data_IF_355543231770
#
_entry.id   IF_355543231770
#
_cell.length_a   1.000
_cell.length_b   1.000
_cell.length_c   1.000
_cell.angle_alpha   90.00
_cell.angle_beta   90.00
_cell.angle_gamma   90.00
#
_symmetry.space_group_name_H-M   'P 1'
#
loop_
_entity.id
_entity.type
_entity.pdbx_description
1 polymer ?
#
# COMPACT_ATOMS: atom_id res chain seq x y z
N UNK A 1 -2.12 -3.68 -6.84
CA UNK A 1 -1.67 -2.95 -5.06
C UNK A 1 -0.88 -3.34 -4.44
N UNK A 2 0.02 -4.47 -4.98
CA UNK A 2 1.58 -4.54 -4.51
C UNK A 2 2.72 -3.43 -5.40
N UNK A 3 3.54 -2.67 -4.96
CA UNK A 3 4.21 -2.07 -5.85
C UNK A 3 5.20 -2.68 -6.35
N UNK A 4 5.92 -2.28 -8.02
CA UNK A 4 6.77 -2.77 -8.97
C UNK A 4 7.92 -2.58 -8.50
N UNK A 5 7.98 -1.16 -8.01
CA UNK A 5 9.41 -0.43 -8.19
C UNK A 5 9.79 0.08 -6.40
N UNK A 6 10.89 0.16 -5.96
CA UNK A 6 10.78 0.74 -4.47
C UNK A 6 12.22 1.67 -4.96
N UNK A 7 12.33 2.40 -4.08
CA UNK A 7 13.74 3.03 -3.95
C UNK A 7 14.38 3.22 -3.32
N UNK A 8 15.63 2.80 -2.92
CA UNK A 8 16.38 2.50 -1.87
C UNK A 8 17.62 4.02 -1.80
N UNK A 9 17.68 3.95 -0.69
CA UNK A 9 18.75 5.45 0.34
C UNK A 9 20.02 4.80 -0.42
N UNK A 10 20.83 5.45 -1.30
CA UNK A 10 22.63 5.13 -0.88
C UNK A 10 23.25 6.28 -1.05
N UNK A 11 24.02 6.31 -0.05
CA UNK A 11 25.05 7.39 0.14
C UNK A 11 26.05 6.77 0.53
N UNK A 12 27.56 7.72 -0.09
CA UNK A 12 28.79 7.56 0.63
C UNK A 12 29.40 8.89 0.60
N UNK A 13 30.17 9.25 1.68
CA UNK A 13 31.06 10.87 1.98
C UNK A 13 30.38 11.44 1.80
N UNK A 14 28.71 11.69 2.51
CA UNK A 14 27.99 13.19 2.62
C UNK A 14 27.54 13.27 1.78
N UNK A 15 27.09 12.37 0.61
CA UNK A 15 26.00 13.25 -0.23
C UNK A 15 25.09 11.44 -0.25
N UNK A 16 23.54 11.84 -0.25
CA UNK A 16 22.85 10.67 -0.39
C UNK A 16 21.87 10.71 -1.66
N UNK A 17 21.62 9.45 -2.46
CA UNK A 17 20.92 9.46 -3.67
C UNK A 17 20.05 8.64 -3.23
N UNK A 18 18.98 8.30 -4.21
CA UNK A 18 17.99 7.19 -4.28
C UNK A 18 18.70 6.39 -5.13
N UNK A 19 18.11 5.17 -5.23
CA UNK A 19 18.68 4.49 -6.58
C UNK A 19 17.07 3.38 -6.74
N UNK A 20 16.87 3.48 -7.87
CA UNK A 20 15.53 2.68 -7.94
C UNK A 20 15.66 1.15 -7.95
N UNK A 21 15.10 0.39 -7.12
CA UNK A 21 15.00 -1.44 -6.85
C UNK A 21 13.83 -1.45 -7.52
N UNK A 22 13.91 -3.00 -7.93
CA UNK A 22 12.49 -3.90 -8.23
C UNK A 22 12.03 -4.43 -6.88
N UNK A 23 11.00 -4.55 -6.39
CA UNK A 23 10.82 -5.21 -5.25
C UNK A 23 10.37 -7.15 -5.74
N UNK A 24 10.92 -7.31 -4.88
CA UNK A 24 10.70 -8.99 -4.47
C UNK A 24 9.07 -9.46 -4.30
N UNK A 25 8.48 -10.52 -5.54
CA UNK A 25 7.33 -11.18 -5.45
C UNK A 25 7.19 -10.85 -3.82
N UNK A 26 7.44 -11.66 -2.98
CA UNK A 26 6.91 -11.58 -1.47
C UNK A 26 6.88 -10.27 -0.93
N UNK A 27 7.60 -9.63 -1.13
CA UNK A 27 7.43 -8.10 -0.34
C UNK A 27 6.59 -7.74 -1.13
N UNK A 28 5.81 -7.51 -2.02
CA UNK A 28 4.99 -7.18 -3.09
C UNK A 28 3.38 -7.90 -2.25
N UNK A 29 3.28 -8.97 -2.19
CA UNK A 29 1.93 -9.72 -1.74
C UNK A 29 1.52 -9.14 -0.48
N UNK A 30 2.91 -9.23 0.42
CA UNK A 30 3.29 -8.79 1.60
C UNK A 30 2.64 -7.07 2.16
N UNK A 31 3.38 -6.64 1.34
CA UNK A 31 2.80 -5.10 1.30
C UNK A 31 1.60 -4.67 0.57
N UNK A 32 0.86 -5.30 -0.12
CA UNK A 32 -0.35 -5.17 -0.78
C UNK A 32 -1.36 -5.66 0.45
N UNK A 33 -0.85 -6.56 1.25
CA UNK A 33 -2.02 -7.15 2.50
C UNK A 33 -1.95 -5.95 3.70
N UNK A 34 -0.61 -5.46 3.83
CA UNK A 34 -0.59 -4.26 4.65
C UNK A 34 -1.71 -3.53 4.46
N UNK A 35 -1.07 -2.84 3.02
CA UNK A 35 -2.27 -1.48 3.08
C UNK A 35 -3.53 -1.72 2.98
N UNK A 36 -3.87 -2.58 2.41
CA UNK A 36 -5.33 -2.92 2.19
C UNK A 36 -5.77 -3.00 3.89
N UNK A 37 -5.12 -3.52 4.65
CA UNK A 37 -5.40 -3.54 6.24
C UNK A 37 -5.63 -2.18 7.10
N UNK A 38 -4.33 -1.49 6.10
CA UNK A 38 -4.31 -0.45 7.34
C UNK A 38 -5.55 0.99 6.49
N UNK A 39 -5.85 1.07 5.30
CA UNK A 39 -6.91 1.62 4.60
C UNK A 39 -8.09 1.06 5.29
N UNK A 40 -8.52 0.16 5.09
CA UNK A 40 -9.70 -0.09 6.26
C UNK A 40 -10.01 -0.45 7.56
N UNK A 41 -8.60 0.11 8.36
CA UNK A 41 -8.67 0.15 9.71
C UNK A 41 -8.97 1.61 9.86
N UNK A 42 -8.01 2.64 9.48
CA UNK A 42 -8.27 3.90 8.87
C UNK A 42 -9.89 4.29 8.66
N UNK A 43 -10.39 3.93 7.50
CA UNK A 43 -11.37 4.04 7.39
C UNK A 43 -12.71 3.51 8.11
N UNK A 44 -12.67 2.92 9.06
CA UNK A 44 -13.57 2.37 9.97
C UNK A 44 -13.20 3.01 11.11
N UNK A 45 -12.20 3.79 11.54
CA UNK A 45 -12.00 4.68 12.82
C UNK A 45 -12.30 5.58 12.89
N UNK A 46 -13.69 5.53 14.19
CA UNK A 46 -14.63 6.72 13.80
C UNK A 46 -15.63 7.27 12.92
N UNK A 47 -16.12 5.98 11.77
CA UNK A 47 -16.92 5.56 11.57
C UNK A 47 -18.28 5.21 11.71
N UNK A 48 -19.35 4.91 11.11
CA UNK A 48 -20.75 4.34 11.07
C UNK A 48 -20.08 2.65 10.43
N UNK A 49 -19.82 2.87 9.37
CA UNK A 49 -19.46 1.49 8.59
C UNK A 49 -18.80 0.65 9.59
N UNK A 50 -19.34 -0.54 9.28
CA UNK A 50 -18.46 -1.59 10.19
C UNK A 50 -17.14 -1.93 9.66
N UNK A 51 -16.14 -2.41 10.46
CA UNK A 51 -14.40 -2.66 9.57
C UNK A 51 -14.86 -3.95 8.65
N UNK A 52 -15.30 -4.94 8.16
CA UNK A 52 -16.47 -5.75 7.30
C UNK A 52 -16.64 -5.04 6.17
N UNK A 53 -17.72 -4.06 6.45
CA UNK A 53 -17.48 -3.21 5.14
C UNK A 53 -16.56 -2.19 4.48
N UNK A 54 -15.70 -1.74 5.29
CA UNK A 54 -14.46 -1.27 5.02
C UNK A 54 -13.55 -1.91 4.35
N UNK A 55 -13.39 -3.40 4.88
CA UNK A 55 -12.36 -4.29 4.52
C UNK A 55 -13.24 -4.58 2.72
N UNK A 56 -14.29 -4.70 2.56
CA UNK A 56 -15.28 -5.21 1.43
C UNK A 56 -15.10 -3.64 0.40
N UNK A 57 -15.38 -2.95 0.91
CA UNK A 57 -15.14 -1.20 -0.23
C UNK A 57 -13.62 -1.11 -0.53
N UNK A 58 -12.73 -2.02 0.62
CA UNK A 58 -11.68 -1.52 0.10
C UNK A 58 -10.61 -2.32 -0.52
N UNK A 59 -11.34 -3.93 -0.94
CA UNK A 59 -11.01 -5.21 -1.68
C UNK A 59 -11.65 -4.82 -3.19
N UNK A 60 -12.50 -4.26 -3.00
CA UNK A 60 -13.98 -4.03 -4.39
C UNK A 60 -12.66 -2.88 -4.87
N UNK A 61 -12.58 -1.16 -4.43
CA UNK A 61 -11.51 -0.77 -5.06
C UNK A 61 -10.23 -1.02 -5.44
N UNK A 62 -9.64 -2.24 -5.00
CA UNK A 62 -8.23 -2.19 -5.16
C UNK A 62 -8.57 -3.11 -6.68
N UNK A 63 -9.49 -4.06 -6.76
CA UNK A 63 -9.75 -4.92 -7.68
C UNK A 63 -9.82 -4.28 -8.68
N UNK A 64 -10.56 -3.28 -8.75
CA UNK A 64 -11.09 -2.13 -9.83
C UNK A 64 -9.67 -1.52 -10.13
N UNK A 65 -8.81 -1.17 -9.57
CA UNK A 65 -8.19 -0.57 -9.73
C UNK A 65 -8.01 1.02 -9.87
N UNK A 66 -8.87 0.95 -8.63
CA UNK A 66 -9.53 2.60 -8.73
C UNK A 66 -8.69 3.11 -7.45
N UNK A 67 -8.17 4.57 -7.79
CA UNK A 67 -7.38 5.21 -6.66
C UNK A 67 -7.94 5.75 -5.45
N UNK A 68 -9.42 5.17 -5.55
CA UNK A 68 -9.81 5.22 -4.00
C UNK A 68 -9.81 4.19 -2.84
N UNK A 69 -8.72 3.31 -3.60
CA UNK A 69 -8.28 2.60 -2.21
C UNK A 69 -6.63 3.33 -2.00
N UNK A 70 -6.19 3.20 -0.71
CA UNK A 70 -5.38 3.41 -0.03
C UNK A 70 -4.04 2.46 -0.75
N UNK A 71 -4.41 1.40 -0.76
CA UNK A 71 -3.83 0.46 -1.34
C UNK A 71 -2.92 0.58 -2.98
N UNK A 72 -3.87 1.73 -3.23
CA UNK A 72 -3.26 1.78 -5.08
C UNK A 72 -2.78 3.64 -4.90
N UNK A 73 -3.07 4.16 -4.01
CA UNK A 73 -2.28 5.55 -3.95
C UNK A 73 -0.56 5.32 -3.85
#
# INVERSE_FOLDING_TARGET
>A
SGPREDSTRIGRAGTVRRQAVDVSPLRRVNQAIWLLCTGAREAAFRNIKTIAECVADELINAAKGSSNSYAIK
#
